data_IF_289773394657
#
_entry.id   IF_289773394657
#
_cell.length_a   1.000
_cell.length_b   1.000
_cell.length_c   1.000
_cell.angle_alpha   90.00
_cell.angle_beta   90.00
_cell.angle_gamma   90.00
#
_symmetry.space_group_name_H-M   'P 1'
#
loop_
_entity.id
_entity.type
_entity.pdbx_description
1 polymer ?
#
# COMPACT_ATOMS: atom_id res chain seq x y z
N UNK A 1 3.81 -60.45 22.90
CA UNK A 1 3.67 -60.33 24.77
C UNK A 1 3.05 -58.23 24.86
N UNK A 2 1.92 -58.40 24.35
CA UNK A 2 0.95 -57.57 25.31
C UNK A 2 1.55 -56.83 26.47
N UNK A 3 1.13 -55.85 26.21
CA UNK A 3 -0.12 -55.04 26.63
C UNK A 3 0.53 -53.11 26.47
N UNK A 4 -0.27 -52.24 26.83
CA UNK A 4 -1.72 -51.90 26.91
C UNK A 4 -1.76 -50.38 26.68
N UNK A 5 -2.46 -49.96 25.93
CA UNK A 5 -3.11 -48.68 25.75
C UNK A 5 -4.09 -47.98 26.54
N UNK A 6 -3.72 -46.62 27.23
CA UNK A 6 -4.62 -45.69 27.74
C UNK A 6 -4.68 -44.77 27.53
N UNK A 7 -5.90 -44.51 26.66
CA UNK A 7 -6.34 -43.21 26.28
C UNK A 7 -7.19 -42.32 27.77
N UNK A 8 -6.63 -40.83 27.67
CA UNK A 8 -7.08 -39.85 28.44
C UNK A 8 -7.87 -39.22 27.86
N UNK A 9 -9.26 -39.04 27.98
CA UNK A 9 -10.06 -38.07 27.23
C UNK A 9 -10.29 -36.64 28.43
N UNK A 10 -9.94 -35.74 28.17
CA UNK A 10 -10.36 -34.54 29.55
C UNK A 10 -11.51 -33.94 28.86
N UNK A 11 -12.61 -34.26 29.02
CA UNK A 11 -13.46 -33.43 28.55
C UNK A 11 -13.81 -31.82 29.70
N UNK A 12 -13.16 -30.84 28.94
CA UNK A 12 -13.91 -29.34 29.61
C UNK A 12 -15.00 -29.09 28.97
N UNK A 13 -15.96 -29.13 30.40
CA UNK A 13 -17.08 -28.52 31.01
C UNK A 13 -16.69 -27.18 30.65
N UNK A 14 -17.70 -26.55 29.38
CA UNK A 14 -17.65 -25.17 29.73
C UNK A 14 -19.24 -24.75 30.56
N UNK A 15 -19.08 -24.09 31.58
CA UNK A 15 -20.29 -23.50 32.60
C UNK A 15 -20.86 -21.89 31.97
N UNK A 16 -21.33 -22.08 30.56
CA UNK A 16 -21.98 -20.96 31.06
C UNK A 16 -22.95 -20.57 31.77
N UNK A 17 -22.91 -19.37 32.40
CA UNK A 17 -23.59 -18.92 33.71
C UNK A 17 -24.27 -17.80 32.88
N UNK A 18 -25.48 -18.16 32.51
CA UNK A 18 -26.62 -17.25 32.18
C UNK A 18 -27.07 -16.18 33.69
N UNK A 19 -26.36 -14.89 33.78
CA UNK A 19 -27.20 -14.01 34.65
C UNK A 19 -28.48 -13.50 33.61
N UNK A 20 -29.88 -13.74 34.32
CA UNK A 20 -30.83 -13.09 34.15
C UNK A 20 -31.27 -11.75 34.51
N UNK A 21 -31.31 -10.98 34.17
CA UNK A 21 -31.66 -9.67 34.82
C UNK A 21 -32.59 -9.36 33.70
N UNK A 22 -34.15 -9.45 35.00
CA UNK A 22 -35.26 -9.12 34.16
C UNK A 22 -35.46 -7.51 34.51
N UNK A 23 -35.32 -6.58 33.72
CA UNK A 23 -36.25 -5.28 34.13
C UNK A 23 -37.06 -4.73 33.29
N UNK A 24 -38.32 -4.97 33.36
CA UNK A 24 -38.82 -4.55 32.55
C UNK A 24 -39.16 -3.18 32.39
N UNK A 25 -39.14 -2.36 31.30
CA UNK A 25 -39.87 -0.89 30.88
C UNK A 25 -39.99 -1.23 28.97
N UNK A 26 -41.60 -0.76 29.30
CA UNK A 26 -41.84 -1.09 27.77
C UNK A 26 -41.94 0.26 27.20
N UNK A 27 -40.55 0.38 26.35
CA UNK A 27 -40.27 1.12 25.31
C UNK A 27 -40.34 0.57 24.15
N UNK A 28 -41.51 0.18 23.15
CA UNK A 28 -41.97 -0.43 22.12
C UNK A 28 -41.07 0.33 20.69
N UNK A 29 -39.65 1.07 21.03
CA UNK A 29 -39.19 1.07 19.70
C UNK A 29 -38.39 0.07 18.78
N UNK A 30 -38.70 0.02 17.81
CA UNK A 30 -37.85 -0.97 17.09
C UNK A 30 -36.64 -0.55 16.81
N UNK A 31 -35.99 -1.58 17.63
CA UNK A 31 -34.22 -1.50 18.19
C UNK A 31 -33.94 -2.27 16.58
N UNK A 32 -33.52 -1.09 15.59
CA UNK A 32 -32.40 -1.54 14.47
C UNK A 32 -31.41 -2.46 14.54
N UNK A 33 -31.35 -3.43 13.86
CA UNK A 33 -30.92 -4.74 14.48
C UNK A 33 -29.63 -4.28 14.13
N UNK A 34 -29.15 -3.38 12.80
CA UNK A 34 -27.90 -2.33 13.09
C UNK A 34 -27.15 -2.06 14.52
N UNK A 35 -27.83 -1.56 15.22
CA UNK A 35 -27.85 -1.17 16.75
C UNK A 35 -27.01 -1.79 17.57
N UNK A 36 -27.24 -2.95 17.33
CA UNK A 36 -26.49 -4.33 18.02
C UNK A 36 -24.93 -4.93 18.19
N UNK A 37 -24.76 -4.22 16.96
CA UNK A 37 -23.28 -4.73 16.25
C UNK A 37 -22.17 -3.87 16.54
N UNK A 38 -21.58 -4.59 17.55
CA UNK A 38 -20.32 -3.62 18.01
C UNK A 38 -19.32 -3.20 16.38
N UNK A 39 -19.32 -2.15 15.39
CA UNK A 39 -18.56 -1.67 14.20
C UNK A 39 -17.19 -1.11 15.21
N UNK A 40 -16.22 -1.39 14.56
CA UNK A 40 -14.89 -0.72 14.40
C UNK A 40 -15.13 0.54 14.19
N UNK A 41 -14.45 1.55 14.61
CA UNK A 41 -14.49 2.62 14.76
C UNK A 41 -14.72 3.21 13.26
N UNK A 42 -13.71 2.89 12.14
CA UNK A 42 -13.91 3.25 10.62
C UNK A 42 -15.05 2.18 10.16
N UNK A 43 -15.81 1.52 10.48
CA UNK A 43 -16.61 0.93 9.94
C UNK A 43 -18.43 2.26 10.64
N UNK A 44 -18.36 2.29 11.87
CA UNK A 44 -19.19 3.16 12.80
C UNK A 44 -19.06 4.68 11.93
N UNK A 45 -18.12 5.09 11.16
CA UNK A 45 -17.48 6.21 10.75
C UNK A 45 -18.68 6.05 9.70
N UNK A 46 -18.27 5.39 8.21
CA UNK A 46 -18.53 5.19 7.33
C UNK A 46 -20.36 5.00 7.59
N UNK A 47 -20.68 4.02 8.30
CA UNK A 47 -22.01 4.15 8.63
C UNK A 47 -22.83 5.78 8.76
N UNK A 48 -22.19 6.34 9.79
CA UNK A 48 -22.31 7.91 9.81
C UNK A 48 -22.33 8.78 8.20
N UNK A 49 -21.22 8.32 7.70
CA UNK A 49 -21.23 8.99 6.03
C UNK A 49 -22.13 8.73 5.18
N UNK A 50 -22.35 7.30 4.82
CA UNK A 50 -23.06 6.76 4.12
C UNK A 50 -24.73 7.37 4.36
N UNK A 51 -25.34 7.16 5.34
CA UNK A 51 -26.65 7.57 6.17
C UNK A 51 -26.56 9.53 5.50
N UNK A 52 -25.64 10.04 6.05
CA UNK A 52 -25.45 11.81 5.52
C UNK A 52 -25.00 12.05 4.40
N UNK A 53 -25.15 11.11 3.21
CA UNK A 53 -24.91 10.81 1.90
C UNK A 53 -25.29 9.39 0.90
N UNK A 54 -27.23 10.18 0.68
CA UNK A 54 -27.50 8.68 0.39
C UNK A 54 -26.82 8.75 -1.26
N UNK A 55 -26.69 9.49 -1.67
CA UNK A 55 -25.92 9.57 -2.84
C UNK A 55 -24.76 8.73 -3.75
N UNK A 56 -23.79 9.31 -2.53
CA UNK A 56 -22.89 7.94 -2.42
C UNK A 56 -22.99 6.73 -1.71
N UNK A 57 -23.70 6.76 -1.21
CA UNK A 57 -24.38 5.56 -0.49
C UNK A 57 -24.92 4.63 -1.49
N UNK A 58 -25.76 4.77 -2.26
CA UNK A 58 -25.98 4.58 -3.57
C UNK A 58 -25.11 4.24 -4.55
N UNK A 59 -24.31 4.50 -5.29
CA UNK A 59 -22.87 4.28 -5.66
C UNK A 59 -21.86 3.15 -4.85
N UNK A 60 -22.05 3.56 -3.87
CA UNK A 60 -21.16 2.30 -3.22
C UNK A 60 -22.29 0.81 -3.27
N UNK A 61 -23.33 0.60 -3.03
CA UNK A 61 -24.69 -0.29 -3.16
C UNK A 61 -24.47 -0.63 -4.61
N UNK A 62 -24.33 0.27 -5.79
CA UNK A 62 -24.11 -0.22 -7.05
C UNK A 62 -23.32 -0.53 -7.18
N UNK A 63 -21.88 -0.42 -6.74
CA UNK A 63 -20.37 -1.11 -7.24
C UNK A 63 -20.37 -2.43 -6.64
N UNK A 64 -20.65 -2.75 -5.16
CA UNK A 64 -20.71 -4.14 -4.36
C UNK A 64 -22.05 -4.90 -5.73
N UNK A 65 -22.90 -4.44 -5.77
CA UNK A 65 -24.10 -5.21 -6.61
C UNK A 65 -23.53 -5.80 -7.83
N UNK A 66 -22.48 -4.66 -8.56
CA UNK A 66 -21.73 -5.22 -9.82
C UNK A 66 -20.49 -6.44 -9.58
N UNK A 67 -19.71 -6.14 -8.36
CA UNK A 67 -18.99 -6.96 -7.91
C UNK A 67 -19.79 -8.42 -7.82
N UNK A 68 -20.76 -8.48 -7.20
CA UNK A 68 -21.61 -9.66 -7.16
C UNK A 68 -22.09 -10.10 -8.15
N UNK A 69 -22.33 -9.40 -9.32
CA UNK A 69 -22.39 -10.05 -10.43
C UNK A 69 -21.46 -10.68 -11.39
N UNK A 70 -19.96 -9.78 -11.27
CA UNK A 70 -18.34 -10.38 -11.72
C UNK A 70 -18.06 -11.99 -10.93
N UNK A 71 -18.78 -11.59 -9.83
CA UNK A 71 -18.19 -12.91 -8.85
C UNK A 71 -19.53 -13.46 -7.90
N UNK A 72 -19.99 -14.11 -8.31
CA UNK A 72 -21.26 -14.57 -7.84
C UNK A 72 -21.36 -15.87 -6.41
N UNK A 73 -20.09 -15.87 -6.46
CA UNK A 73 -19.54 -17.26 -5.31
C UNK A 73 -19.43 -16.86 -4.03
N UNK A 74 -20.24 -16.66 -3.33
CA UNK A 74 -20.10 -15.47 -1.63
C UNK A 74 -19.16 -16.99 -1.00
N UNK A 75 -18.54 -17.95 -1.26
CA UNK A 75 -16.83 -18.59 -0.89
C UNK A 75 -16.46 -17.28 -0.83
N UNK A 76 -15.72 -16.44 -2.31
CA UNK A 76 -14.75 -15.63 -2.68
C UNK A 76 -14.92 -14.33 -2.62
N UNK A 77 -16.79 -14.13 -2.41
CA UNK A 77 -17.39 -12.85 -2.53
C UNK A 77 -18.63 -12.76 -2.04
N UNK A 78 -18.24 -12.85 -0.68
CA UNK A 78 -18.95 -12.92 0.92
C UNK A 78 -20.15 -11.32 1.04
N UNK A 79 -19.07 -10.28 0.59
CA UNK A 79 -20.21 -9.07 1.12
C UNK A 79 -20.26 -8.54 -0.15
N UNK A 80 -21.93 -8.99 -0.79
CA UNK A 80 -22.92 -8.64 -1.76
C UNK A 80 -24.00 -7.60 -1.54
N UNK A 81 -23.67 -7.13 -0.20
CA UNK A 81 -24.59 -6.27 0.13
C UNK A 81 -23.96 -5.28 1.18
N UNK A 82 -24.10 -3.95 1.01
CA UNK A 82 -23.45 -2.97 2.23
C UNK A 82 -23.62 -3.39 3.54
N UNK A 83 -24.00 -4.37 4.17
CA UNK A 83 -24.63 -4.58 5.71
C UNK A 83 -23.33 -5.53 5.49
N UNK A 84 -23.65 -6.56 4.70
CA UNK A 84 -21.96 -7.34 4.46
C UNK A 84 -20.54 -6.75 3.94
N UNK A 85 -20.81 -5.86 3.71
CA UNK A 85 -19.77 -4.90 3.53
C UNK A 85 -18.83 -4.63 4.56
N UNK A 86 -20.01 -3.94 5.62
CA UNK A 86 -19.53 -3.44 7.06
C UNK A 86 -18.83 -4.50 7.81
N UNK A 87 -19.64 -5.81 7.93
CA UNK A 87 -18.81 -6.39 8.44
C UNK A 87 -17.34 -7.10 8.06
N UNK A 88 -17.31 -7.39 6.33
CA UNK A 88 -16.08 -7.85 6.04
C UNK A 88 -14.95 -6.49 6.31
N UNK A 89 -15.19 -5.25 6.20
CA UNK A 89 -14.66 -3.74 6.71
C UNK A 89 -14.05 -4.07 8.09
N UNK A 90 -14.67 -4.68 8.62
CA UNK A 90 -14.58 -4.76 10.54
C UNK A 90 -13.61 -6.09 10.90
N UNK A 91 -13.36 -7.43 9.81
CA UNK A 91 -13.29 -8.47 9.89
C UNK A 91 -11.35 -7.72 8.87
N UNK A 92 -11.63 -7.48 8.12
CA UNK A 92 -10.09 -7.02 7.00
C UNK A 92 -9.15 -5.99 7.88
N UNK A 93 -9.75 -5.13 9.12
CA UNK A 93 -9.08 -4.11 9.69
C UNK A 93 -8.07 -4.58 10.47
N UNK A 94 -8.39 -6.48 11.06
CA UNK A 94 -7.81 -7.07 11.95
C UNK A 94 -7.31 -8.29 11.25
N UNK A 95 -6.65 -8.18 9.57
CA UNK A 95 -5.92 -9.17 9.15
C UNK A 95 -4.58 -8.79 8.83
N UNK A 96 -3.55 -9.74 8.28
CA UNK A 96 -2.07 -9.13 8.13
C UNK A 96 -2.66 -8.96 6.61
N UNK A 97 -1.65 -7.98 6.16
CA UNK A 97 -1.79 -8.16 4.75
C UNK A 97 -1.12 -8.83 3.71
N UNK A 98 -0.84 -9.65 3.94
CA UNK A 98 0.37 -9.80 3.16
C UNK A 98 -0.14 -11.40 2.31
N UNK A 99 0.61 -11.71 1.60
CA UNK A 99 0.38 -13.28 0.71
C UNK A 99 0.93 -14.12 0.88
N UNK A 100 2.11 -13.82 1.96
CA UNK A 100 3.46 -14.85 2.64
C UNK A 100 2.79 -16.09 2.63
N UNK A 101 1.58 -16.27 3.13
CA UNK A 101 0.97 -17.74 3.18
C UNK A 101 0.36 -17.95 1.64
N UNK A 102 0.82 -17.35 0.74
CA UNK A 102 -0.13 -18.26 -0.55
C UNK A 102 1.34 -18.65 -0.58
N UNK A 103 2.38 -18.65 -0.84
CA UNK A 103 3.88 -19.03 -1.23
C UNK A 103 3.97 -20.45 -0.22
N UNK A 104 2.94 -20.78 0.48
CA UNK A 104 3.89 -21.62 1.70
C UNK A 104 2.39 -22.93 1.71
N UNK A 105 1.21 -22.35 1.44
CA UNK A 105 -0.06 -23.54 1.45
C UNK A 105 -1.14 -23.14 0.91
N UNK A 106 -1.09 -23.08 -0.34
CA UNK A 106 -2.11 -22.48 -0.99
C UNK A 106 -3.92 -23.27 -0.74
N UNK A 107 -3.21 -24.55 -0.38
CA UNK A 107 -3.96 -25.99 -0.29
C UNK A 107 -4.51 -25.74 1.02
N UNK A 108 -4.19 -25.60 2.18
CA UNK A 108 -4.32 -25.13 3.30
C UNK A 108 -5.26 -23.92 4.26
N UNK A 109 -5.21 -23.49 3.34
CA UNK A 109 -6.22 -22.00 3.73
C UNK A 109 -7.49 -22.09 2.66
N UNK A 110 -8.43 -22.41 3.71
CA UNK A 110 -9.62 -22.74 3.67
C UNK A 110 -10.10 -22.16 1.96
N UNK A 111 -11.04 -22.91 1.46
CA UNK A 111 -11.76 -22.32 -0.11
C UNK A 111 -12.58 -21.07 0.28
N UNK A 112 -12.43 -20.29 0.90
CA UNK A 112 -13.07 -19.38 1.23
C UNK A 112 -12.46 -17.58 1.11
N UNK A 113 -12.85 -16.82 1.27
CA UNK A 113 -12.26 -15.51 1.37
C UNK A 113 -11.77 -15.20 2.76
N UNK A 114 -12.62 -15.72 3.84
CA UNK A 114 -11.84 -15.59 5.42
C UNK A 114 -10.99 -16.39 5.71
N UNK A 115 -10.74 -17.75 4.72
CA UNK A 115 -9.99 -18.15 5.18
C UNK A 115 -8.31 -17.84 4.42
N UNK A 116 -8.58 -17.03 3.17
CA UNK A 116 -7.15 -16.53 3.13
C UNK A 116 -7.52 -14.70 3.33
N UNK A 117 -6.33 -14.74 4.11
CA UNK A 117 -6.03 -13.31 4.75
C UNK A 117 -5.46 -12.63 3.55
N UNK A 118 -4.35 -12.89 2.75
CA UNK A 118 -3.35 -12.64 1.71
C UNK A 118 -4.55 -11.71 0.48
N UNK A 119 -5.76 -12.22 0.41
CA UNK A 119 -6.87 -11.59 -0.54
C UNK A 119 -8.10 -10.94 0.05
N UNK A 120 -7.77 -10.36 1.25
CA UNK A 120 -8.56 -9.47 1.95
C UNK A 120 -8.02 -7.86 1.25
N UNK A 121 -6.97 -7.54 1.13
CA UNK A 121 -7.09 -6.34 0.35
C UNK A 121 -7.07 -5.92 -0.60
N UNK A 122 -7.03 -7.25 -1.87
CA UNK A 122 -7.53 -7.58 -3.51
C UNK A 122 -8.87 -7.37 -3.48
N UNK A 123 -9.82 -8.07 -2.61
CA UNK A 123 -11.12 -8.32 -2.59
C UNK A 123 -11.75 -6.80 -2.15
N UNK A 124 -11.44 -6.08 -1.07
CA UNK A 124 -11.62 -4.88 -0.62
C UNK A 124 -11.73 -3.35 -1.97
N UNK A 125 -10.31 -3.66 -2.46
CA UNK A 125 -10.43 -2.95 -3.81
C UNK A 125 -11.35 -3.52 -5.13
N UNK A 126 -11.22 -4.97 -5.12
CA UNK A 126 -12.52 -5.21 -6.12
C UNK A 126 -13.66 -4.68 -6.07
N UNK A 127 -14.19 -4.93 -4.43
CA UNK A 127 -15.55 -4.27 -3.58
C UNK A 127 -16.00 -2.77 -4.86
N UNK A 128 -14.71 -2.02 -3.84
CA UNK A 128 -15.39 -0.47 -4.37
C UNK A 128 -14.88 0.07 -5.73
N UNK A 129 -13.84 -1.12 -6.60
CA UNK A 129 -13.67 -0.66 -7.65
C UNK A 129 -14.18 -0.89 -8.77
N UNK A 130 -15.56 -1.40 -9.05
CA UNK A 130 -16.36 -1.21 -10.09
C UNK A 130 -17.04 -0.14 -10.55
N UNK A 131 -16.69 0.20 -12.38
CA UNK A 131 -16.75 1.16 -12.93
C UNK A 131 -18.20 1.60 -12.53
N UNK A 132 -18.51 2.65 -12.66
CA UNK A 132 -20.15 3.41 -12.37
C UNK A 132 -19.99 4.64 -13.57
N UNK A 133 -20.95 3.88 -14.62
CA UNK A 133 -21.26 5.41 -15.93
C UNK A 133 -21.50 6.06 -15.56
N UNK A 134 -22.30 6.68 -13.97
CA UNK A 134 -22.85 7.88 -13.40
C UNK A 134 -21.31 8.76 -13.37
N UNK A 135 -20.50 8.19 -13.14
CA UNK A 135 -18.96 8.64 -12.69
C UNK A 135 -18.28 8.90 -14.33
N UNK A 136 -18.63 8.61 -15.21
CA UNK A 136 -17.61 8.57 -16.42
C UNK A 136 -17.57 9.84 -16.67
N UNK A 137 -16.57 10.52 -16.99
CA UNK A 137 -16.29 11.92 -17.84
C UNK A 137 -16.07 12.58 -16.77
N UNK A 138 -16.21 12.67 -15.50
CA UNK A 138 -16.10 13.40 -14.21
C UNK A 138 -15.17 14.22 -13.78
N UNK A 139 -14.03 13.88 -14.63
CA UNK A 139 -12.14 13.62 -14.23
C UNK A 139 -12.03 13.06 -13.27
N UNK A 140 -12.73 11.90 -12.54
CA UNK A 140 -11.92 10.92 -11.59
C UNK A 140 -10.48 10.02 -12.44
N UNK A 141 -10.08 9.46 -11.81
CA UNK A 141 -8.86 8.88 -12.22
C UNK A 141 -9.22 7.24 -12.96
N UNK A 142 -10.27 6.83 -12.58
CA UNK A 142 -10.98 5.90 -12.56
C UNK A 142 -12.76 6.41 -12.41
N UNK A 143 -13.90 5.84 -13.07
CA UNK A 143 -14.96 6.46 -12.19
C UNK A 143 -15.42 5.39 -11.82
N UNK A 144 -15.04 5.12 -10.47
CA UNK A 144 -15.20 4.38 -9.36
C UNK A 144 -15.39 5.10 -7.91
N UNK A 145 -16.20 4.54 -7.13
CA UNK A 145 -16.75 5.13 -5.80
C UNK A 145 -15.24 5.83 -5.27
N UNK A 146 -14.31 4.76 -5.03
CA UNK A 146 -13.05 5.49 -4.67
C UNK A 146 -12.48 6.80 -4.18
N UNK A 147 -12.81 7.77 -5.40
CA UNK A 147 -12.64 8.68 -5.86
C UNK A 147 -13.83 9.99 -5.30
N UNK A 148 -14.79 9.40 -5.07
CA UNK A 148 -15.92 10.08 -4.55
C UNK A 148 -16.12 10.49 -3.12
N UNK A 149 -16.21 11.85 -3.04
CA UNK A 149 -16.06 12.61 -1.44
C UNK A 149 -17.50 11.86 -1.17
N UNK A 150 -17.38 11.94 0.71
CA UNK A 150 -17.26 11.61 1.80
C UNK A 150 -16.38 10.50 1.73
N UNK A 151 -16.48 9.48 0.88
CA UNK A 151 -16.02 8.09 0.72
C UNK A 151 -14.35 7.90 0.13
N UNK A 152 -13.38 8.78 -0.61
CA UNK A 152 -12.78 9.10 -1.05
C UNK A 152 -11.76 9.59 0.77
N UNK A 153 -11.79 10.56 1.34
CA UNK A 153 -11.54 10.79 2.52
C UNK A 153 -11.62 9.70 3.47
N UNK A 154 -12.93 9.09 3.77
CA UNK A 154 -12.98 7.91 4.42
C UNK A 154 -12.09 6.66 4.65
N UNK A 155 -11.22 6.62 3.39
CA UNK A 155 -10.43 5.55 3.34
C UNK A 155 -9.12 5.91 4.37
N UNK A 156 -8.92 7.15 4.15
CA UNK A 156 -7.64 7.08 4.92
C UNK A 156 -7.98 6.79 6.68
N UNK A 157 -9.28 6.82 6.68
CA UNK A 157 -9.96 6.23 7.84
C UNK A 157 -10.02 4.93 8.08
N UNK A 158 -10.08 4.45 7.18
CA UNK A 158 -10.02 3.08 7.18
C UNK A 158 -8.66 2.46 6.77
N UNK A 159 -7.04 2.72 6.32
CA UNK A 159 -6.18 2.67 6.18
C UNK A 159 -5.78 2.97 7.52
N UNK A 160 -5.96 4.34 8.28
CA UNK A 160 -5.06 4.45 9.93
C UNK A 160 -5.66 3.58 10.61
N UNK A 161 -7.13 3.21 10.86
CA UNK A 161 -7.33 1.59 11.66
C UNK A 161 -6.85 0.70 11.44
N UNK A 162 -6.49 0.05 9.88
CA UNK A 162 -5.91 -0.98 10.28
C UNK A 162 -4.08 -0.48 10.23
N UNK A 163 -3.44 0.24 10.10
CA UNK A 163 -1.92 0.88 10.83
C UNK A 163 -2.26 0.79 11.73
N UNK A 164 -3.35 1.37 12.84
CA UNK A 164 -3.38 1.15 14.32
C UNK A 164 -3.14 -0.14 14.70
N UNK A 165 -4.09 -0.82 13.93
CA UNK A 165 -4.14 -2.21 14.71
C UNK A 165 -2.86 -3.19 14.25
N UNK A 166 -2.11 -2.64 13.21
CA UNK A 166 -0.92 -3.58 12.96
C UNK A 166 0.37 -2.95 13.95
N UNK A 167 -0.02 -1.86 14.88
CA UNK A 167 0.89 -1.20 15.48
C UNK A 167 1.06 -1.99 16.40
N UNK A 168 -0.51 -2.49 17.26
CA UNK A 168 -0.60 -2.98 18.42
C UNK A 168 0.38 -5.01 18.47
N UNK A 169 0.36 -5.12 19.40
CA UNK A 169 1.29 -6.44 20.01
C UNK A 169 0.25 -7.59 19.53
N UNK A 170 -0.86 -7.49 19.24
CA UNK A 170 -2.16 -8.63 18.72
C UNK A 170 -1.76 -9.09 16.84
N UNK A 171 -0.86 -7.85 16.15
CA UNK A 171 -0.70 -8.03 15.02
C UNK A 171 0.66 -8.82 14.80
N UNK A 172 1.56 -9.69 15.89
CA UNK A 172 2.36 -10.24 15.87
C UNK A 172 2.41 -11.13 16.76
N UNK A 173 3.07 -12.52 16.56
CA UNK A 173 3.66 -13.67 17.32
C UNK A 173 4.70 -14.37 16.69
N UNK A 174 4.93 -15.42 17.72
CA UNK A 174 6.25 -16.60 16.82
C UNK A 174 5.39 -17.29 15.56
N UNK A 175 4.10 -17.74 15.53
CA UNK A 175 3.71 -18.61 14.61
C UNK A 175 4.37 -17.56 12.65
N UNK A 176 4.29 -16.38 12.70
CA UNK A 176 4.17 -15.04 11.59
C UNK A 176 5.61 -15.03 11.70
N UNK A 177 6.45 -14.77 12.83
CA UNK A 177 7.74 -14.82 12.90
C UNK A 177 8.27 -16.74 12.20
N UNK A 178 7.91 -17.17 12.28
CA UNK A 178 8.33 -18.72 11.90
C UNK A 178 8.11 -18.63 10.42
N UNK A 179 6.89 -18.57 10.03
CA UNK A 179 6.42 -18.19 8.36
C UNK A 179 7.28 -17.29 7.95
N UNK A 180 8.14 -16.08 8.37
CA UNK A 180 8.67 -15.21 7.55
C UNK A 180 10.24 -15.70 7.61
N UNK A 181 10.89 -16.24 8.60
CA UNK A 181 12.48 -16.30 8.63
C UNK A 181 12.42 -18.27 8.23
N UNK A 182 11.53 -18.87 7.93
CA UNK A 182 11.73 -19.98 6.94
C UNK A 182 11.61 -19.42 5.59
N UNK A 183 10.41 -18.38 5.20
CA UNK A 183 10.58 -18.34 4.02
C UNK A 183 11.75 -17.23 3.34
N UNK A 184 12.73 -18.01 2.25
CA UNK A 184 13.99 -17.11 1.73
C UNK A 184 13.60 -15.92 1.41
N UNK A 185 12.62 -15.62 0.51
CA UNK A 185 12.15 -14.00 -0.20
C UNK A 185 12.37 -13.22 1.08
N UNK A 186 12.17 -13.11 2.31
CA UNK A 186 12.04 -12.12 3.18
C UNK A 186 13.23 -11.92 3.86
N UNK A 187 14.07 -12.31 3.30
CA UNK A 187 15.65 -12.33 3.60
C UNK A 187 16.09 -12.61 4.98
N UNK A 188 15.30 -13.08 6.02
CA UNK A 188 15.64 -13.02 7.77
C UNK A 188 16.84 -14.24 7.50
N UNK A 189 16.30 -15.28 7.13
CA UNK A 189 16.91 -16.54 7.14
C UNK A 189 18.75 -16.17 6.80
N UNK A 190 18.57 -15.15 5.33
CA UNK A 190 19.78 -14.69 5.17
C UNK A 190 21.18 -14.01 5.93
N UNK A 191 20.31 -13.56 7.47
CA UNK A 191 20.75 -12.25 8.27
C UNK A 191 20.69 -11.17 7.72
N UNK A 192 20.13 -10.48 6.89
CA UNK A 192 20.39 -9.28 6.18
C UNK A 192 19.97 -8.19 7.38
N UNK A 193 18.91 -8.73 8.64
CA UNK A 193 18.21 -7.77 9.44
C UNK A 193 18.82 -7.79 10.63
N UNK A 194 18.18 -6.61 11.65
CA UNK A 194 18.17 -7.00 13.30
C UNK A 194 17.36 -8.25 13.57
N UNK A 195 17.86 -8.53 14.67
CA UNK A 195 17.43 -9.21 15.33
C UNK A 195 16.04 -9.27 15.71
N UNK A 196 15.28 -9.77 15.16
CA UNK A 196 14.07 -10.26 14.70
C UNK A 196 13.42 -10.85 16.02
N UNK A 197 13.46 -11.10 17.09
CA UNK A 197 13.08 -10.89 18.68
C UNK A 197 12.89 -9.52 19.81
N UNK A 198 12.94 -8.66 18.49
CA UNK A 198 12.61 -7.24 19.09
C UNK A 198 11.31 -6.78 18.30
N UNK A 199 10.93 -7.62 17.20
CA UNK A 199 9.45 -7.00 16.93
C UNK A 199 8.52 -7.63 17.45
N UNK A 200 7.53 -6.48 18.10
CA UNK A 200 6.51 -6.86 18.62
C UNK A 200 5.23 -6.73 17.88
N UNK A 201 5.45 -5.77 17.08
CA UNK A 201 4.51 -5.81 16.18
C UNK A 201 4.74 -5.82 14.73
N UNK A 202 3.47 -5.82 13.71
CA UNK A 202 4.03 -6.14 12.57
C UNK A 202 4.67 -5.25 12.13
N UNK A 203 4.33 -3.65 12.20
CA UNK A 203 4.47 -2.10 11.69
C UNK A 203 6.17 -2.32 12.28
N UNK A 204 6.70 -3.16 13.18
CA UNK A 204 8.05 -2.99 13.35
C UNK A 204 8.69 -4.24 12.66
N UNK A 205 7.79 -5.88 12.24
CA UNK A 205 8.72 -6.33 11.08
C UNK A 205 9.10 -5.47 9.65
N UNK A 206 7.95 -5.11 9.28
CA UNK A 206 7.53 -4.19 8.01
C UNK A 206 8.56 -3.12 7.59
N UNK A 207 8.72 -2.50 8.97
CA UNK A 207 9.57 -1.50 8.97
C UNK A 207 11.28 -2.18 9.40
N UNK A 208 11.63 -2.80 9.27
CA UNK A 208 12.73 -3.58 9.71
C UNK A 208 13.87 -3.08 9.46
N UNK A 209 14.79 -3.14 10.46
CA UNK A 209 16.47 -2.48 10.17
C UNK A 209 17.32 -3.54 9.77
N UNK A 210 18.05 -2.92 8.55
CA UNK A 210 19.30 -3.98 8.40
C UNK A 210 20.08 -3.98 9.14
N UNK A 211 20.88 -5.14 9.30
CA UNK A 211 21.90 -5.65 10.66
C UNK A 211 23.11 -4.76 10.98
N UNK A 212 23.48 -4.78 9.56
CA UNK A 212 24.33 -3.19 9.49
C UNK A 212 24.42 -2.71 8.04
N UNK A 213 25.12 -1.91 7.78
CA UNK A 213 25.39 -1.20 6.51
C UNK A 213 25.58 -2.16 5.27
N UNK A 214 27.03 -3.19 6.18
CA UNK A 214 27.72 -3.94 5.09
C UNK A 214 26.97 -5.21 4.28
N UNK A 215 25.40 -5.03 4.67
CA UNK A 215 24.81 -6.17 4.07
C UNK A 215 24.21 -5.53 2.80
N UNK A 216 24.00 -4.33 2.88
CA UNK A 216 23.80 -3.45 1.64
C UNK A 216 25.16 -2.51 0.65
N UNK A 217 25.90 -2.96 0.34
CA UNK A 217 27.13 -2.52 -0.01
C UNK A 217 26.60 -1.38 -1.16
N UNK A 218 26.87 0.06 -0.97
CA UNK A 218 26.90 0.90 -2.52
C UNK A 218 27.57 1.12 -3.44
N UNK A 219 26.80 0.72 -4.36
CA UNK A 219 27.55 0.61 -5.91
C UNK A 219 28.61 1.88 -5.27
N UNK A 220 29.37 1.62 -6.86
CA UNK A 220 29.91 3.13 -7.61
C UNK A 220 29.42 3.14 -8.68
N UNK A 221 28.57 3.60 -8.92
CA UNK A 221 27.61 4.46 -9.84
C UNK A 221 27.13 6.06 -9.55
N UNK A 222 26.11 6.52 -10.73
CA UNK A 222 25.77 8.23 -10.15
C UNK A 222 24.51 7.38 -9.24
N UNK A 223 23.67 6.68 -9.56
CA UNK A 223 22.63 6.95 -8.90
C UNK A 223 22.49 5.12 -8.52
N UNK A 224 21.89 5.12 -7.39
CA UNK A 224 21.73 3.51 -6.45
C UNK A 224 20.05 3.55 -6.35
N UNK A 225 20.05 2.13 -6.38
CA UNK A 225 18.80 1.94 -5.74
C UNK A 225 18.26 2.06 -4.17
N UNK A 226 17.42 3.26 -4.68
CA UNK A 226 16.99 3.83 -3.27
C UNK A 226 16.51 3.01 -2.12
N UNK A 227 16.02 1.31 -2.89
CA UNK A 227 14.87 0.27 -2.07
C UNK A 227 15.72 -0.88 -1.90
N UNK A 228 14.94 -1.85 -1.71
CA UNK A 228 15.09 -3.57 -2.12
C UNK A 228 13.68 -3.22 -3.38
N UNK A 229 13.83 -3.55 -4.71
CA UNK A 229 12.82 -3.06 -5.58
C UNK A 229 12.98 -3.31 -7.29
N UNK A 230 11.96 -3.45 -7.73
CA UNK A 230 11.89 -3.25 -9.11
C UNK A 230 12.40 -2.15 -9.91
N UNK A 231 13.26 -2.01 -10.55
CA UNK A 231 13.48 -1.06 -11.70
C UNK A 231 12.34 -0.96 -12.49
N UNK A 232 11.54 0.22 -13.00
CA UNK A 232 10.73 0.25 -14.26
C UNK A 232 11.09 1.09 -15.52
N UNK A 233 10.74 1.60 -16.00
CA UNK A 233 11.38 2.49 -17.49
C UNK A 233 11.30 3.68 -17.37
N UNK A 234 11.82 4.30 -18.12
CA UNK A 234 12.10 5.73 -18.26
C UNK A 234 10.79 6.52 -19.09
N UNK A 235 10.23 7.84 -18.68
CA UNK A 235 8.99 8.53 -18.83
C UNK A 235 10.11 9.81 -19.28
N UNK A 236 9.56 10.40 -20.52
CA UNK A 236 9.88 12.26 -21.00
C UNK A 236 8.90 12.63 -20.60
N UNK A 237 9.64 14.02 -19.64
CA UNK A 237 8.76 14.93 -19.40
C UNK A 237 9.13 15.79 -21.00
N UNK A 238 7.74 16.09 -21.35
CA UNK A 238 7.84 17.50 -21.61
C UNK A 238 8.11 18.85 -21.57
N UNK A 239 8.27 19.88 -22.48
CA UNK A 239 8.45 21.18 -22.06
C UNK A 239 7.32 21.81 -21.12
N UNK A 240 6.38 21.26 -21.47
CA UNK A 240 4.94 21.83 -20.57
C UNK A 240 4.92 20.95 -19.08
N UNK A 241 5.84 20.57 -18.56
CA UNK A 241 6.17 19.83 -17.40
C UNK A 241 4.95 18.72 -17.41
N UNK A 242 4.73 17.77 -18.38
CA UNK A 242 4.18 16.69 -18.37
C UNK A 242 4.57 15.33 -18.37
N UNK A 243 4.47 14.20 -18.57
CA UNK A 243 5.01 12.99 -18.80
C UNK A 243 4.17 12.99 -20.24
N UNK A 244 5.10 12.46 -21.13
CA UNK A 244 4.55 12.00 -22.54
C UNK A 244 4.81 10.27 -22.46
N UNK A 245 3.03 10.04 -22.15
CA UNK A 245 3.01 8.92 -22.43
C UNK A 245 2.90 7.86 -23.79
N UNK A 246 3.43 6.72 -23.85
CA UNK A 246 3.18 6.52 -25.32
C UNK A 246 1.50 6.35 -26.26
N UNK A 247 1.24 6.37 -27.09
CA UNK A 247 -0.31 6.42 -27.25
C UNK A 247 -0.99 5.08 -26.99
N UNK A 248 -0.61 4.61 -26.35
CA UNK A 248 -1.17 3.10 -26.46
C UNK A 248 -1.51 3.03 -24.63
N UNK A 249 -1.17 4.25 -23.92
CA UNK A 249 -1.10 4.48 -22.77
C UNK A 249 -2.36 5.80 -22.62
N UNK A 250 -3.35 6.30 -22.89
CA UNK A 250 -4.06 6.95 -22.85
C UNK A 250 -4.60 7.21 -21.68
N UNK A 251 -4.02 8.07 -20.68
CA UNK A 251 -4.18 8.65 -19.54
C UNK A 251 -5.50 9.57 -19.92
N UNK A 252 -6.88 9.11 -19.43
CA UNK A 252 -7.74 9.96 -19.84
C UNK A 252 -8.51 11.34 -19.38
N UNK A 253 -7.32 11.63 -18.79
CA UNK A 253 -7.45 13.51 -17.73
C UNK A 253 -5.94 14.59 -18.26
N UNK A 254 -5.83 15.14 -18.28
CA UNK A 254 -4.19 16.02 -18.76
C UNK A 254 -3.98 16.09 -17.22
N UNK A 255 -4.51 16.20 -16.33
CA UNK A 255 -4.07 16.21 -14.61
C UNK A 255 -3.36 15.09 -14.10
N UNK A 256 -3.40 14.09 -14.84
CA UNK A 256 -2.34 12.74 -14.39
C UNK A 256 -0.88 12.91 -14.80
N UNK A 257 -0.64 13.68 -15.51
CA UNK A 257 0.12 13.85 -16.02
C UNK A 257 1.41 15.23 -15.48
N UNK A 258 0.95 15.78 -14.95
CA UNK A 258 1.49 16.89 -14.73
C UNK A 258 2.20 16.71 -13.37
N UNK A 259 4.06 17.17 -13.58
CA UNK A 259 4.76 16.85 -12.33
C UNK A 259 4.97 17.52 -11.59
N UNK A 260 4.38 19.24 -11.69
CA UNK A 260 3.96 20.39 -10.62
C UNK A 260 2.91 19.98 -9.68
N UNK A 261 1.91 19.09 -10.31
CA UNK A 261 0.99 18.16 -8.94
C UNK A 261 1.85 17.09 -8.83
N UNK A 262 2.49 16.37 -9.41
CA UNK A 262 3.38 15.49 -8.84
C UNK A 262 4.04 15.64 -7.24
N UNK A 263 4.96 16.80 -7.57
CA UNK A 263 5.92 16.75 -6.73
C UNK A 263 4.92 17.89 -5.50
N UNK A 264 3.82 18.68 -5.82
CA UNK A 264 2.97 19.91 -5.31
C UNK A 264 2.61 21.00 -5.66
N UNK A 265 2.08 21.09 -6.31
CA UNK A 265 1.61 22.43 -6.79
C UNK A 265 2.20 23.84 -5.86
N UNK A 266 2.12 23.41 -4.69
CA UNK A 266 2.81 24.58 -3.92
C UNK A 266 4.21 24.89 -3.51
N UNK A 267 5.03 24.03 -4.04
CA UNK A 267 6.56 23.56 -4.07
C UNK A 267 7.29 24.90 -5.26
N UNK A 268 8.33 24.85 -4.21
CA UNK A 268 9.28 26.20 -5.30
C UNK A 268 10.11 25.47 -6.38
N UNK A 269 9.99 24.05 -6.36
CA UNK A 269 10.61 23.23 -7.53
C UNK A 269 9.80 22.53 -8.71
N UNK A 270 8.52 22.56 -8.06
CA UNK A 270 7.41 21.81 -9.25
C UNK A 270 7.35 22.39 -10.29
N UNK A 271 8.02 23.46 -11.11
CA UNK A 271 8.48 23.56 -12.69
C UNK A 271 9.72 23.11 -13.24
N UNK A 272 10.73 22.98 -11.91
CA UNK A 272 11.64 22.94 -12.30
C UNK A 272 12.71 21.42 -13.15
N UNK A 273 11.62 20.63 -13.47
CA UNK A 273 11.55 19.33 -13.82
C UNK A 273 11.31 19.16 -15.45
N UNK A 274 11.03 20.19 -15.79
CA UNK A 274 10.43 20.38 -17.57
C UNK A 274 11.28 19.76 -18.73
N UNK A 275 11.17 19.33 -19.24
CA UNK A 275 12.22 18.58 -20.73
C UNK A 275 13.00 17.79 -19.65
N UNK A 276 12.83 17.24 -18.62
CA UNK A 276 13.40 15.99 -17.81
C UNK A 276 13.42 14.52 -17.77
N UNK A 277 13.30 13.77 -16.81
CA UNK A 277 13.04 12.35 -16.75
C UNK A 277 12.42 11.89 -15.94
N UNK A 278 11.97 10.71 -15.93
CA UNK A 278 10.57 10.74 -14.83
C UNK A 278 11.14 8.33 -14.94
N UNK A 279 11.40 7.94 -13.85
CA UNK A 279 11.79 6.53 -13.49
C UNK A 279 11.12 6.15 -12.46
N UNK A 280 10.84 5.06 -11.84
CA UNK A 280 10.23 4.66 -10.67
C UNK A 280 10.46 3.36 -10.07
N UNK A 281 10.59 2.56 -8.84
CA UNK A 281 11.27 1.52 -9.09
C UNK A 281 10.12 0.92 -7.95
N UNK A 282 9.42 -0.16 -7.59
CA UNK A 282 8.31 -0.62 -7.15
C UNK A 282 8.61 -1.89 -6.03
N UNK A 283 8.31 -1.39 -4.65
CA UNK A 283 8.81 -2.49 -3.74
C UNK A 283 7.25 -3.76 -3.28
N UNK A 284 8.03 -5.14 -3.49
CA UNK A 284 7.18 -6.03 -3.14
C UNK A 284 7.12 -6.26 -2.01
N UNK A 285 5.94 -6.56 -1.45
CA UNK A 285 5.76 -6.91 0.58
C UNK A 285 6.61 -7.75 0.85
N UNK A 286 7.30 -8.37 0.27
CA UNK A 286 8.78 -8.78 1.47
C UNK A 286 9.66 -8.37 1.29
N UNK A 287 9.96 -6.87 0.56
CA UNK A 287 11.00 -6.47 0.06
C UNK A 287 11.42 -5.47 1.68
N UNK A 288 12.29 -5.00 1.62
CA UNK A 288 12.89 -4.19 2.64
C UNK A 288 12.12 -2.52 2.38
N UNK A 289 11.63 -2.04 3.34
CA UNK A 289 10.75 -1.19 3.23
C UNK A 289 11.12 0.01 4.03
N UNK A 290 12.58 0.31 3.89
CA UNK A 290 13.09 1.62 4.09
C UNK A 290 13.98 2.16 2.54
N UNK A 291 13.93 3.29 2.53
CA UNK A 291 14.17 4.26 1.67
C UNK A 291 15.30 4.74 1.90
N UNK A 292 16.30 4.85 0.93
CA UNK A 292 17.84 5.84 0.95
C UNK A 292 18.01 6.28 0.10
N UNK A 293 18.79 7.58 0.10
CA UNK A 293 19.32 8.68 -0.77
C UNK A 293 20.36 8.06 -2.15
N UNK A 294 18.98 8.10 -3.41
CA UNK A 294 19.93 7.35 -4.33
C UNK A 294 21.11 8.12 -5.00
N UNK A 295 21.09 9.33 -4.65
CA UNK A 295 22.22 10.38 -4.98
C UNK A 295 22.30 11.07 -4.07
N UNK A 296 24.47 10.88 -3.91
CA UNK A 296 24.47 12.33 -2.78
C UNK A 296 24.19 13.29 -3.09
N UNK A 297 24.04 14.48 -2.61
CA UNK A 297 23.21 16.27 -2.53
C UNK A 297 23.30 16.53 -1.33
N UNK A 298 22.63 17.85 -1.42
CA UNK A 298 21.92 18.75 -0.69
C UNK A 298 20.69 18.52 -0.56
N UNK A 299 19.78 18.34 0.49
CA UNK A 299 18.39 18.45 0.80
C UNK A 299 17.58 20.38 0.35
N UNK A 300 17.24 19.99 -0.46
CA UNK A 300 16.45 21.67 -1.21
C UNK A 300 15.19 21.69 -0.51
N UNK A 301 14.32 20.46 -0.36
CA UNK A 301 12.77 20.31 0.31
C UNK A 301 12.50 19.44 0.74
N UNK A 302 11.88 18.95 1.64
CA UNK A 302 11.34 17.97 2.59
C UNK A 302 9.67 17.91 2.74
N UNK A 303 8.96 17.35 2.17
CA UNK A 303 7.65 17.28 1.90
C UNK A 303 6.57 16.41 2.25
N UNK A 304 5.91 16.69 2.78
CA UNK A 304 4.76 15.18 2.69
C UNK A 304 3.38 15.67 2.00
N UNK A 305 2.91 15.15 0.69
CA UNK A 305 2.26 15.46 0.00
C UNK A 305 0.97 14.32 0.13
N UNK A 306 -0.16 15.25 1.09
CA UNK A 306 -1.69 14.36 1.12
C UNK A 306 -2.15 13.71 -0.19
N UNK A 307 -2.13 12.91 -0.23
CA UNK A 307 -3.70 12.10 -1.27
C UNK A 307 -4.30 10.86 -0.76
N UNK A 308 -5.07 10.49 -2.08
CA UNK A 308 -6.11 9.53 -1.40
C UNK A 308 -5.29 8.39 -1.43
N UNK A 309 -5.96 7.60 -0.23
CA UNK A 309 -5.59 5.80 0.31
C UNK A 309 -5.92 5.25 -1.00
N UNK A 310 -6.14 5.31 -2.27
CA UNK A 310 -6.58 4.48 -3.03
C UNK A 310 -6.09 3.44 -3.74
N UNK A 311 -6.26 2.49 -4.42
CA UNK A 311 -5.55 1.44 -5.40
C UNK A 311 -4.37 1.92 -5.87
N UNK A 312 -3.52 0.96 -6.61
CA UNK A 312 -2.25 1.99 -7.58
C UNK A 312 -3.01 1.04 -8.75
N UNK A 313 -4.29 0.92 -8.97
CA UNK A 313 -4.60 0.18 -10.04
C UNK A 313 -5.83 0.14 -10.31
N UNK A 314 -6.46 -1.25 -10.98
CA UNK A 314 -8.01 -1.62 -10.69
C UNK A 314 -7.80 -3.03 -9.86
N UNK A 315 -8.73 -3.84 -9.38
CA UNK A 315 -8.55 -5.33 -8.90
C UNK A 315 -9.64 -5.70 -9.55
N UNK A 316 -8.67 -7.14 -10.20
CA UNK A 316 -9.97 -7.80 -11.35
C UNK A 316 -9.85 -9.27 -10.80
N UNK A 317 -11.02 -10.17 -10.60
CA UNK A 317 -11.12 -11.22 -10.43
C UNK A 317 -10.97 -12.75 -11.44
N UNK A 318 -9.94 -13.51 -11.02
CA UNK A 318 -9.64 -14.51 -11.69
C UNK A 318 -10.30 -15.89 -11.31
N UNK A 319 -11.34 -16.09 -12.18
CA UNK A 319 -12.53 -17.50 -12.10
C UNK A 319 -11.69 -18.43 -12.00
N UNK A 320 -10.60 -18.78 -12.62
CA UNK A 320 -9.99 -20.47 -12.68
C UNK A 320 -8.85 -20.02 -12.19
N UNK A 321 -7.75 -18.98 -11.10
CA UNK A 321 -7.30 -19.63 -10.26
C UNK A 321 -8.02 -19.13 -8.78
N UNK A 322 -9.33 -18.16 -9.07
CA UNK A 322 -10.08 -18.05 -7.60
C UNK A 322 -9.02 -17.05 -6.77
N UNK A 323 -8.74 -15.94 -7.37
CA UNK A 323 -8.19 -15.08 -6.58
C UNK A 323 -8.25 -13.44 -7.15
N UNK A 324 -8.04 -12.58 -6.12
CA UNK A 324 -8.13 -10.99 -6.53
C UNK A 324 -6.48 -11.28 -6.64
N UNK A 325 -6.77 -10.35 -8.17
CA UNK A 325 -4.78 -9.57 -8.51
C UNK A 325 -5.00 -8.10 -9.00
N UNK A 326 -4.03 -7.16 -8.78
CA UNK A 326 -4.19 -6.12 -8.90
C UNK A 326 -3.65 -5.99 -10.64
N UNK A 327 -3.85 -5.47 -11.59
CA UNK A 327 -3.77 -4.48 -12.88
C UNK A 327 -3.31 -3.12 -12.49
N UNK A 328 -2.24 -3.19 -12.14
CA UNK A 328 -1.32 -2.03 -11.79
C UNK A 328 -1.47 -0.76 -13.58
N UNK A 329 -1.70 -0.34 -13.32
CA UNK A 329 -1.64 0.80 -14.23
C UNK A 329 -0.75 2.31 -14.22
N UNK A 330 -0.10 2.92 -14.99
CA UNK A 330 0.12 4.09 -14.64
C UNK A 330 -0.24 5.31 -13.95
N UNK A 331 0.03 6.54 -13.28
CA UNK A 331 -0.43 7.44 -12.86
C UNK A 331 -0.98 7.49 -11.58
N UNK A 332 -0.94 6.37 -10.43
CA UNK A 332 -1.31 6.39 -9.72
C UNK A 332 -0.40 7.43 -8.64
N UNK A 333 0.61 7.21 -8.88
CA UNK A 333 1.60 7.95 -8.14
C UNK A 333 1.19 9.21 -7.67
N UNK A 334 0.68 9.96 -9.16
CA UNK A 334 0.16 11.46 -8.85
C UNK A 334 -1.25 11.37 -7.89
N UNK A 335 -1.83 10.63 -7.56
CA UNK A 335 -3.18 10.57 -6.81
C UNK A 335 -2.87 10.05 -5.66
N UNK A 336 -1.93 8.95 -5.05
CA UNK A 336 -1.84 8.45 -4.03
C UNK A 336 -1.28 9.64 -2.62
N UNK A 337 -1.44 8.95 -1.50
CA UNK A 337 -0.35 9.68 0.14
C UNK A 337 1.20 9.76 -0.56
N UNK A 338 2.06 10.91 -0.66
CA UNK A 338 3.74 10.24 -1.00
C UNK A 338 4.14 11.42 -0.21
N UNK A 339 5.69 11.51 -0.39
CA UNK A 339 6.53 12.46 0.13
C UNK A 339 7.65 13.08 -1.00
N UNK A 340 7.98 14.29 -0.53
CA UNK A 340 9.04 14.69 -2.00
C UNK A 340 10.35 15.36 -0.99
N UNK A 341 11.05 14.70 -1.12
CA UNK A 341 12.52 15.14 -1.40
C UNK A 341 13.08 15.85 -2.41
N UNK A 342 13.56 17.04 -2.55
CA UNK A 342 13.99 17.86 -3.68
C UNK A 342 15.90 17.80 -3.35
N UNK A 343 16.85 16.81 -4.44
CA UNK A 343 18.15 16.78 -3.64
C UNK A 343 18.77 17.46 -4.64
N UNK A 344 19.86 18.23 -4.57
CA UNK A 344 20.68 19.27 -5.64
C UNK A 344 21.85 18.44 -5.41
N UNK A 345 22.36 17.49 -5.95
CA UNK A 345 23.90 16.90 -6.55
C UNK A 345 24.91 17.72 -6.89
N UNK A 346 25.87 17.75 -6.67
CA UNK A 346 27.09 18.39 -7.14
C UNK A 346 27.18 18.88 -8.65
N UNK A 347 26.78 17.52 -9.33
CA UNK A 347 26.96 17.70 -10.91
C UNK A 347 25.71 17.13 -11.55
N UNK A 348 25.16 17.03 -11.14
CA UNK A 348 23.68 16.33 -12.29
C UNK A 348 22.57 17.39 -11.62
N UNK A 349 22.33 18.82 -11.61
CA UNK A 349 21.50 19.37 -10.70
C UNK A 349 20.11 18.57 -9.86
N UNK A 350 19.03 19.19 -10.35
CA UNK A 350 18.09 18.66 -9.07
C UNK A 350 17.63 17.08 -9.28
N UNK A 351 17.31 16.00 -8.32
CA UNK A 351 17.03 15.27 -8.55
C UNK A 351 15.83 15.26 -7.42
N UNK A 352 14.30 14.68 -7.90
CA UNK A 352 13.55 14.66 -6.75
C UNK A 352 13.26 12.59 -6.39
N UNK A 353 13.34 12.91 -5.18
CA UNK A 353 13.22 11.49 -4.60
C UNK A 353 11.92 11.21 -4.22
N UNK A 354 10.64 10.68 -4.45
CA UNK A 354 9.34 10.76 -3.87
C UNK A 354 9.00 8.98 -3.48
N UNK A 355 9.18 8.45 -2.29
CA UNK A 355 8.17 7.70 -1.67
C UNK A 355 6.99 7.58 -1.94
N UNK A 356 5.51 7.09 -2.52
CA UNK A 356 4.45 6.68 -2.71
C UNK A 356 3.91 5.60 -1.74
N UNK A 357 3.10 6.25 -1.13
CA UNK A 357 2.01 5.15 0.17
C UNK A 357 1.33 4.43 -0.83
N UNK A 358 1.13 3.31 -1.82
CA UNK A 358 0.19 2.56 -2.40
C UNK A 358 -0.78 2.41 -1.65
N UNK A 359 -2.07 1.87 -1.72
CA UNK A 359 -3.43 1.06 -1.01
C UNK A 359 -3.69 2.22 0.19
N UNK A 360 -3.57 1.03 1.17
CA UNK A 360 -4.01 1.26 2.79
C UNK A 360 -2.96 2.04 3.38
N UNK A 361 -1.75 2.22 2.68
CA UNK A 361 -0.29 2.78 2.87
C UNK A 361 -0.13 4.38 2.95
N UNK A 362 -0.96 5.03 3.87
CA UNK A 362 -0.86 6.06 3.98
C UNK A 362 0.45 6.81 5.02
N UNK A 363 1.95 6.12 5.07
CA UNK A 363 2.69 5.84 5.55
C UNK A 363 3.67 6.06 4.90
N UNK A 364 4.02 7.66 4.22
CA UNK A 364 5.82 8.12 3.85
C UNK A 364 6.50 8.30 4.73
N UNK A 365 7.15 7.83 6.03
CA UNK A 365 7.83 8.58 7.00
C UNK A 365 9.29 8.74 6.90
N UNK A 366 9.69 10.01 7.10
CA UNK A 366 10.91 10.58 7.40
C UNK A 366 11.83 10.64 8.45
N UNK A 367 13.19 10.04 8.35
CA UNK A 367 13.87 10.45 9.62
C UNK A 367 13.57 11.41 10.46
N UNK A 368 13.46 11.83 11.51
CA UNK A 368 13.30 13.07 12.54
C UNK A 368 15.22 13.72 12.15
N UNK A 369 15.84 12.96 12.16
CA UNK A 369 16.89 13.81 12.10
C UNK A 369 17.38 14.47 10.61
N UNK A 370 16.36 14.31 9.02
CA UNK A 370 16.64 14.34 8.39
C UNK A 370 16.11 16.23 7.85
N UNK A 371 16.96 17.21 7.74
CA UNK A 371 16.44 18.68 7.83
C UNK A 371 16.89 19.09 6.58
N UNK A 372 16.24 20.39 5.55
CA UNK A 372 16.75 21.17 4.42
C UNK A 372 18.02 21.89 5.27
N UNK A 373 18.92 21.76 3.89
CA UNK A 373 19.86 22.34 4.09
C UNK A 373 21.09 20.68 4.58
N UNK A 374 20.57 19.80 4.83
CA UNK A 374 21.59 18.57 5.05
C UNK A 374 21.89 17.94 3.98
N UNK A 375 23.47 17.97 4.11
CA UNK A 375 23.97 16.76 3.28
C UNK A 375 23.84 15.32 3.04
N UNK A 376 23.32 14.71 1.76
CA UNK A 376 23.24 13.44 1.98
C UNK A 376 24.20 12.66 1.32
N UNK A 377 24.87 11.45 1.31
CA UNK A 377 25.34 10.12 1.43
C UNK A 377 24.60 9.66 0.39
N UNK A 378 24.74 9.06 -0.76
CA UNK A 378 24.34 8.33 -1.62
C UNK A 378 24.18 7.19 -0.90
N UNK A 379 22.99 6.30 -1.03
CA UNK A 379 22.71 4.80 0.13
C UNK A 379 22.35 5.69 1.78
N UNK A 380 22.52 6.43 1.89
CA UNK A 380 22.01 6.98 3.41
C UNK A 380 20.58 6.84 3.58
N UNK A 381 20.20 6.08 5.11
CA UNK A 381 18.52 6.00 5.20
C UNK A 381 17.99 7.33 5.15
N UNK A 382 16.59 7.66 4.69
CA UNK A 382 16.09 8.58 4.64
C UNK A 382 14.61 8.53 5.44
N UNK A 383 14.14 7.53 5.34
CA UNK A 383 12.92 7.36 6.08
C UNK A 383 12.12 5.69 5.81
N UNK A 384 10.96 5.37 6.12
CA UNK A 384 10.63 3.94 6.03
C UNK A 384 8.99 4.22 5.42
N UNK A 385 8.67 3.10 5.07
CA UNK A 385 7.34 2.79 4.98
C UNK A 385 6.83 2.41 6.09
N UNK A 386 5.27 2.59 6.54
CA UNK A 386 4.31 0.86 7.33
C UNK A 386 3.76 0.77 6.54
N UNK A 387 3.80 -0.48 6.82
CA UNK A 387 2.56 -1.05 5.83
C UNK A 387 1.64 -0.73 4.64
N UNK A 388 2.70 -1.97 3.87
CA UNK A 388 1.69 -2.16 2.62
C UNK A 388 2.49 -2.08 1.14
N UNK A 389 2.09 -1.90 0.26
CA UNK A 389 2.90 -1.51 -1.15
C UNK A 389 3.55 -0.85 -1.02
N UNK A 390 4.23 -0.45 -1.70
CA UNK A 390 5.61 1.13 -1.74
C UNK A 390 6.00 1.28 -3.12
N UNK A 391 5.95 2.25 -3.80
CA UNK A 391 6.83 2.32 -4.71
C UNK A 391 7.80 3.75 -4.45
N UNK A 392 9.05 4.33 -5.05
CA UNK A 392 9.87 5.27 -5.43
C UNK A 392 10.07 5.97 -6.89
N UNK A 393 9.54 7.24 -6.23
CA UNK A 393 9.68 7.60 -8.18
C UNK A 393 11.13 8.42 -8.09
N UNK A 394 11.85 8.50 -8.64
CA UNK A 394 12.68 9.50 -9.06
C UNK A 394 12.58 10.30 -10.23
N UNK A 395 13.16 11.73 -10.53
CA UNK A 395 13.04 12.65 -11.14
C UNK A 395 14.23 13.52 -11.45
N UNK A 396 14.26 13.80 -12.74
CA UNK A 396 15.40 14.35 -13.03
C UNK A 396 15.86 15.90 -13.88
N UNK A 397 16.32 16.50 -13.55
CA UNK A 397 16.12 17.86 -14.22
C UNK A 397 16.34 17.60 -15.89
N UNK A 398 16.11 18.32 -17.26
CA UNK A 398 16.55 18.65 -17.74
C UNK A 398 18.11 18.80 -18.04
N UNK A 399 18.29 18.04 -19.72
CA UNK A 399 19.94 18.17 -19.67
C UNK A 399 20.92 17.15 -19.56
N UNK A 400 20.21 15.75 -18.59
CA UNK A 400 20.63 15.11 -17.92
C UNK A 400 20.17 13.46 -19.11
N UNK A 401 21.28 12.95 -19.55
CA UNK A 401 21.21 11.50 -19.75
C UNK A 401 21.14 10.28 -18.81
N UNK A 402 20.13 9.98 -19.07
CA UNK A 402 19.61 8.71 -18.23
C UNK A 402 20.07 7.30 -19.00
N UNK A 403 20.83 6.35 -17.72
CA UNK A 403 20.95 4.83 -18.53
C UNK A 403 20.63 3.95 -17.58
N UNK A 404 19.16 3.47 -17.61
CA UNK A 404 19.27 2.53 -16.81
C UNK A 404 20.12 1.36 -16.71
N UNK A 405 20.53 0.45 -15.45
CA UNK A 405 21.61 -0.06 -15.76
C UNK A 405 20.96 -1.54 -15.45
N UNK A 406 19.56 -1.90 -15.09
CA UNK A 406 18.69 -3.22 -15.08
C UNK A 406 17.86 -2.84 -15.24
N UNK A 407 16.81 -3.32 -16.25
CA UNK A 407 14.99 -3.16 -16.59
C UNK A 407 14.81 -4.53 -16.23
N UNK A 408 13.66 -4.34 -15.53
CA UNK A 408 13.04 -5.65 -15.09
C UNK A 408 13.60 -6.47 -14.48
N UNK A 409 14.94 -6.46 -13.39
CA UNK A 409 16.02 -7.30 -12.39
C UNK A 409 15.08 -6.77 -10.83
N UNK A 410 14.88 -7.54 -10.15
CA UNK A 410 15.16 -6.89 -8.70
C UNK A 410 16.47 -6.72 -8.22
N UNK A 411 16.80 -5.57 -7.85
CA UNK A 411 17.85 -4.77 -7.11
C UNK A 411 17.56 -4.60 -5.54
N UNK A 412 18.25 -4.76 -5.01
CA UNK A 412 18.67 -4.18 -3.33
C UNK A 412 19.02 -2.88 -3.38
N UNK A 413 18.67 -2.34 -2.62
CA UNK A 413 19.10 -1.11 -1.78
C UNK A 413 20.78 -1.06 -1.94
N UNK A 414 21.16 0.20 -2.78
CA UNK A 414 22.64 0.60 -2.84
C UNK A 414 23.33 -0.06 -4.29
N UNK A 415 22.51 -1.60 -4.36
CA UNK A 415 22.92 -1.57 -6.15
C UNK A 415 22.88 -0.21 -7.21
N UNK A 416 24.13 -0.62 -8.15
CA UNK A 416 23.72 0.03 -9.18
C UNK A 416 22.19 0.15 -10.07
N UNK A 417 21.67 1.53 -9.88
CA UNK A 417 20.46 1.37 -10.85
C UNK A 417 20.62 1.87 -12.35
N UNK A 418 21.62 3.61 -12.18
CA UNK A 418 21.40 4.25 -13.54
C UNK A 418 23.10 5.15 -13.75
N UNK A 419 23.40 5.12 -14.63
CA UNK A 419 24.54 6.58 -15.04
C UNK A 419 24.15 7.32 -14.98
N UNK A 420 24.29 8.77 -14.93
CA UNK A 420 23.96 9.77 -14.99
C UNK A 420 25.19 10.46 -16.24
N UNK A 421 25.01 11.37 -17.35
CA UNK A 421 26.11 11.97 -18.02
C UNK A 421 25.05 13.39 -18.73
N UNK A 422 25.88 14.29 -18.52
CA UNK A 422 25.29 15.57 -19.05
C UNK A 422 25.28 15.85 -20.71
N UNK A 423 23.51 15.71 -21.17
CA UNK A 423 24.07 16.35 -22.49
C UNK A 423 25.25 16.98 -23.12
N UNK A 424 25.84 16.91 -24.09
CA UNK A 424 26.15 17.82 -24.43
C UNK A 424 25.21 19.25 -25.03
N UNK A 425 25.74 20.35 -24.80
CA UNK A 425 25.45 21.48 -25.26
C UNK A 425 25.22 21.84 -27.05
#
# INVERSE_FOLDING_TARGET
MRKIMHWVLAAILIICSQAVFTSCSNDDTPINPEQERQHTEAVSELIRLMDGHPDVKALLEKSIAKAAAVNPDRRYNPAQTLTEFYDFVDWNVRQLPWDVMIHQAPSEYGQSLYGRTDQGVGYFWFLVQQPLEKLEGRGYYYPTVEFVEPFASWLTTYANSWGDWLSTEESWNDTYYNLVATDPDWGISKGWYEDGSRWRTYNDFFSRRLASPDVRPVADAEVVSPADSWPKELWTIGDDNRLEYPATLQIKTAKLSDIAQLIGEDSEYKDAFAGGTLTHTFLDVNDYHRYHSPVSGTIRELRHIPGVAAGGGYTLWDNDEKLYYYHNDMGFQMVETRSCAIIETDDYGLVAMMPIGMSQICSCNWLESLHVGDRLERGQEMGWFLFGGSDNVLIFQRGINIQLLHSGDHLLMGEAYAHLTRKKQ
#
